data_IF_999522695131
#
_entry.id   IF_999522695131
#
_cell.length_a   1.000
_cell.length_b   1.000
_cell.length_c   1.000
_cell.angle_alpha   90.00
_cell.angle_beta   90.00
_cell.angle_gamma   90.00
#
_symmetry.space_group_name_H-M   'P 1'
#
loop_
_entity.id
_entity.type
_entity.pdbx_description
1 polymer ?
#
# COMPACT_ATOMS: atom_id res chain seq x y z
N UNK A 1 31.45 -14.28 -32.49
CA UNK A 1 29.93 -13.08 -31.85
C UNK A 1 29.11 -14.53 -31.69
N UNK A 2 29.23 -15.60 -30.89
CA UNK A 2 28.91 -16.33 -30.40
C UNK A 2 27.77 -16.21 -29.19
N UNK A 3 27.81 -15.54 -28.88
CA UNK A 3 26.88 -14.89 -27.17
C UNK A 3 25.63 -14.38 -27.73
N UNK A 4 25.04 -14.18 -28.87
CA UNK A 4 23.44 -13.24 -29.07
C UNK A 4 22.75 -14.38 -28.63
N UNK A 5 22.48 -15.85 -28.46
CA UNK A 5 21.34 -16.49 -28.04
C UNK A 5 21.55 -15.82 -26.22
N UNK A 6 22.52 -16.30 -25.66
CA UNK A 6 22.41 -16.32 -24.37
C UNK A 6 21.86 -14.76 -23.76
N UNK A 7 22.84 -13.51 -24.41
CA UNK A 7 22.38 -11.96 -23.90
C UNK A 7 20.99 -11.60 -24.46
N UNK A 8 20.47 -12.78 -24.99
CA UNK A 8 18.91 -12.76 -25.42
C UNK A 8 17.91 -13.05 -24.11
N UNK A 9 18.62 -14.34 -24.28
CA UNK A 9 17.62 -15.10 -22.93
C UNK A 9 17.91 -14.19 -21.33
N UNK A 10 19.17 -13.69 -21.65
CA UNK A 10 19.39 -13.07 -20.54
C UNK A 10 18.28 -11.81 -19.97
N UNK A 11 18.13 -10.84 -20.80
CA UNK A 11 17.26 -9.85 -21.24
C UNK A 11 15.74 -10.11 -20.39
N UNK A 12 15.62 -10.89 -21.57
CA UNK A 12 13.92 -11.57 -21.49
C UNK A 12 13.54 -11.98 -19.77
N UNK A 13 14.84 -12.64 -19.50
CA UNK A 13 14.13 -12.90 -17.68
C UNK A 13 14.58 -11.82 -16.89
N UNK A 14 15.83 -10.89 -17.14
CA UNK A 14 15.74 -9.67 -16.76
C UNK A 14 14.02 -8.73 -16.37
N UNK A 15 13.53 -8.55 -17.88
CA UNK A 15 12.44 -8.02 -18.10
C UNK A 15 11.17 -8.31 -17.94
N UNK A 16 11.49 -10.12 -17.87
CA UNK A 16 10.23 -10.82 -16.78
C UNK A 16 10.56 -10.66 -15.45
N UNK A 17 11.34 -10.30 -14.63
CA UNK A 17 11.31 -10.57 -13.05
C UNK A 17 10.80 -9.33 -13.09
N UNK A 18 11.25 -7.70 -13.55
CA UNK A 18 10.97 -6.54 -13.27
C UNK A 18 9.08 -6.60 -13.09
N UNK A 19 8.44 -7.04 -14.52
CA UNK A 19 7.08 -7.19 -14.84
C UNK A 19 6.14 -7.75 -13.68
N UNK A 20 7.02 -8.83 -13.31
CA UNK A 20 6.38 -10.37 -11.97
C UNK A 20 6.63 -9.24 -10.54
N UNK A 21 7.52 -8.80 -10.01
CA UNK A 21 7.95 -8.16 -8.88
C UNK A 21 7.92 -6.82 -8.90
N UNK A 22 7.44 -6.59 -9.73
CA UNK A 22 7.34 -4.81 -9.87
C UNK A 22 6.37 -4.21 -8.68
N UNK A 23 5.42 -5.15 -7.55
CA UNK A 23 4.73 -4.93 -6.87
C UNK A 23 5.75 -4.75 -5.47
N UNK A 24 6.48 -5.85 -5.38
CA UNK A 24 7.61 -5.93 -4.44
C UNK A 24 8.41 -4.17 -3.97
N UNK A 25 8.49 -3.99 -5.15
CA UNK A 25 9.59 -2.72 -5.06
C UNK A 25 8.64 -1.27 -4.83
N UNK A 26 7.40 -1.44 -4.21
CA UNK A 26 6.86 -0.91 -3.45
C UNK A 26 7.06 -0.19 -2.40
N UNK A 27 7.84 -0.71 -1.67
CA UNK A 27 8.86 -0.71 -0.71
C UNK A 27 9.41 0.05 -0.27
N UNK A 28 9.94 0.73 -1.46
CA UNK A 28 10.29 2.12 -1.99
C UNK A 28 10.15 3.11 -1.51
N UNK A 29 8.45 3.40 -1.63
CA UNK A 29 7.94 4.56 -1.26
C UNK A 29 7.86 4.39 0.46
N UNK A 30 7.63 3.26 1.06
CA UNK A 30 7.98 3.72 2.24
C UNK A 30 9.21 4.01 2.99
N UNK A 31 10.10 3.59 2.43
CA UNK A 31 11.98 3.52 2.99
C UNK A 31 12.32 5.28 2.42
N UNK A 32 11.35 6.24 1.02
CA UNK A 32 11.58 7.42 0.49
C UNK A 32 10.72 8.54 2.09
N UNK A 33 9.05 8.14 2.17
CA UNK A 33 8.86 8.36 3.71
C UNK A 33 9.56 8.24 4.75
N UNK A 34 10.23 7.33 5.10
CA UNK A 34 11.24 6.78 6.26
C UNK A 34 12.58 8.46 6.34
N UNK A 35 12.81 8.06 5.22
CA UNK A 35 13.93 8.75 4.89
C UNK A 35 13.78 10.18 4.75
N UNK A 36 12.23 11.04 4.40
CA UNK A 36 12.05 12.42 4.79
C UNK A 36 12.12 12.49 6.16
N UNK A 37 11.39 12.36 6.48
CA UNK A 37 11.66 12.21 8.23
C UNK A 37 12.47 11.93 8.40
N UNK A 38 13.76 11.17 8.34
CA UNK A 38 14.87 10.96 8.89
C UNK A 38 15.43 12.79 8.77
N UNK A 39 15.66 13.13 7.51
CA UNK A 39 16.13 14.42 7.23
C UNK A 39 15.21 15.74 8.00
N UNK A 40 14.42 15.19 8.65
CA UNK A 40 13.45 16.86 9.09
C UNK A 40 13.57 16.21 10.49
N UNK A 41 13.67 15.56 11.23
CA UNK A 41 14.08 15.08 13.10
C UNK A 41 15.71 15.02 13.26
N UNK A 42 16.02 14.66 12.28
CA UNK A 42 18.16 14.17 12.63
C UNK A 42 18.59 15.31 13.19
N UNK A 43 18.43 16.53 12.35
CA UNK A 43 18.60 17.94 12.77
C UNK A 43 18.74 18.10 14.26
N UNK A 44 17.45 17.90 14.75
CA UNK A 44 16.79 18.21 16.22
C UNK A 44 17.60 17.20 17.17
N UNK A 45 18.12 16.36 16.77
CA UNK A 45 18.71 14.83 17.50
C UNK A 45 20.01 15.00 17.36
N UNK A 46 21.13 15.77 18.15
CA UNK A 46 22.51 16.16 18.18
C UNK A 46 23.19 14.59 18.45
N UNK A 47 22.65 14.31 19.70
CA UNK A 47 23.27 13.11 19.67
C UNK A 47 22.84 11.32 19.14
N UNK A 48 21.85 11.45 18.13
CA UNK A 48 21.96 10.53 17.14
C UNK A 48 22.90 11.07 15.90
N UNK A 49 22.70 12.11 15.51
CA UNK A 49 23.77 12.86 14.16
C UNK A 49 25.08 12.40 14.78
N UNK A 50 25.45 12.60 16.19
CA UNK A 50 26.92 12.35 16.42
C UNK A 50 27.18 11.11 16.47
N UNK A 51 26.42 10.20 16.88
CA UNK A 51 26.84 8.99 16.55
C UNK A 51 26.42 8.21 15.26
N UNK A 52 25.89 8.88 14.23
CA UNK A 52 25.61 8.66 12.83
C UNK A 52 27.28 9.12 12.10
N UNK A 53 27.55 10.09 12.67
CA UNK A 53 28.90 11.11 12.17
C UNK A 53 30.08 9.85 12.70
N UNK A 54 30.19 9.46 14.14
CA UNK A 54 31.36 8.52 14.60
C UNK A 54 31.28 7.02 14.15
N UNK A 55 29.92 6.64 13.45
CA UNK A 55 29.85 5.31 12.64
C UNK A 55 30.68 5.85 11.44
N UNK A 56 30.87 6.73 10.69
CA UNK A 56 31.84 7.15 9.34
C UNK A 56 33.56 6.65 10.15
N UNK A 57 33.97 5.41 10.35
CA UNK A 57 35.17 5.47 10.11
C UNK A 57 36.30 6.03 9.44
N UNK A 58 36.16 5.90 8.40
CA UNK A 58 36.83 6.64 6.90
C UNK A 58 37.01 7.99 6.97
N UNK A 59 36.15 8.63 7.36
CA UNK A 59 35.11 10.03 7.46
C UNK A 59 35.13 10.54 5.98
N UNK A 60 34.80 9.90 5.09
CA UNK A 60 35.29 9.93 3.58
C UNK A 60 33.37 10.40 3.44
N UNK A 61 32.59 11.00 2.76
CA UNK A 61 31.40 11.70 2.43
C UNK A 61 31.28 10.68 1.81
N UNK A 62 32.00 9.86 0.90
CA UNK A 62 30.81 8.29 0.66
C UNK A 62 30.50 7.36 1.31
N UNK A 63 30.95 7.41 2.76
CA UNK A 63 31.11 6.46 3.32
C UNK A 63 29.80 7.22 4.65
N UNK A 64 29.59 8.26 4.53
CA UNK A 64 28.22 9.15 5.45
C UNK A 64 27.20 8.33 5.60
N UNK A 65 26.04 8.50 6.52
CA UNK A 65 25.16 7.86 6.56
C UNK A 65 24.16 9.17 5.73
N UNK A 66 24.33 9.83 5.07
CA UNK A 66 23.49 10.81 3.73
C UNK A 66 23.60 9.94 2.55
N UNK A 67 24.68 9.77 2.73
CA UNK A 67 25.33 9.30 0.92
C UNK A 67 24.89 7.49 0.76
N UNK A 68 25.15 6.91 2.19
CA UNK A 68 24.37 5.58 2.26
C UNK A 68 22.96 5.93 2.30
N UNK A 69 22.10 6.16 3.23
CA UNK A 69 21.00 6.65 2.98
C UNK A 69 19.96 7.23 1.80
N UNK A 70 20.35 8.12 1.23
CA UNK A 70 19.84 8.53 -0.18
C UNK A 70 19.74 7.14 -1.03
N UNK A 71 20.25 6.75 -1.18
CA UNK A 71 20.84 5.33 -2.36
C UNK A 71 19.57 4.26 -2.99
N UNK A 72 18.59 4.18 -1.81
CA UNK A 72 17.65 3.46 -2.16
C UNK A 72 16.65 4.24 -3.07
N UNK A 73 16.86 5.28 -2.52
CA UNK A 73 16.02 6.62 -2.95
C UNK A 73 16.27 6.76 -4.78
N UNK A 74 17.54 6.89 -4.85
CA UNK A 74 17.84 6.96 -6.05
C UNK A 74 18.03 5.71 -7.16
N UNK A 75 17.95 4.35 -6.26
CA UNK A 75 17.99 3.46 -7.25
C UNK A 75 16.92 3.31 -7.97
N UNK A 76 15.96 3.41 -7.26
CA UNK A 76 14.27 3.14 -7.93
C UNK A 76 14.12 4.12 -9.28
N UNK A 77 14.39 5.10 -9.26
CA UNK A 77 14.57 5.72 -10.56
C UNK A 77 15.51 5.59 -11.66
N UNK A 78 16.64 4.63 -11.62
CA UNK A 78 17.63 3.77 -12.06
C UNK A 78 16.62 3.33 -12.74
N UNK A 79 15.97 2.19 -12.22
CA UNK A 79 15.40 0.87 -13.43
C UNK A 79 15.17 1.67 -14.48
N UNK A 80 14.32 2.55 -14.42
CA UNK A 80 13.34 2.49 -16.09
C UNK A 80 14.84 3.20 -17.03
N UNK A 81 15.87 4.02 -16.64
CA UNK A 81 16.81 4.34 -17.35
C UNK A 81 17.28 3.16 -17.72
N UNK A 82 17.89 2.14 -17.11
CA UNK A 82 18.21 1.14 -17.42
C UNK A 82 17.28 0.09 -18.66
N UNK A 83 16.29 0.24 -18.34
CA UNK A 83 15.31 -0.58 -19.43
C UNK A 83 15.52 0.23 -20.66
N UNK A 84 15.56 1.42 -20.81
CA UNK A 84 15.39 2.37 -21.69
C UNK A 84 17.25 2.18 -22.56
N UNK A 85 17.60 1.89 -21.55
CA UNK A 85 18.97 1.90 -22.43
C UNK A 85 18.86 -0.05 -22.82
N UNK A 86 18.57 -0.65 -22.34
CA UNK A 86 18.49 -1.84 -23.34
C UNK A 86 17.54 -2.00 -23.95
N UNK A 87 15.93 -1.02 -24.14
CA UNK A 87 14.88 -1.23 -25.40
C UNK A 87 16.39 -0.44 -26.38
N UNK A 88 17.30 0.80 -26.53
CA UNK A 88 17.46 1.09 -27.26
C UNK A 88 18.63 0.12 -27.98
N UNK A 89 19.46 -1.17 -27.49
CA UNK A 89 20.21 -2.19 -27.80
C UNK A 89 19.36 -3.09 -28.58
N UNK A 90 18.47 -2.96 -28.37
CA UNK A 90 16.99 -4.18 -28.65
C UNK A 90 16.44 -3.47 -29.87
N UNK A 91 16.20 -2.36 -30.36
CA UNK A 91 16.07 -1.79 -31.66
C UNK A 91 17.30 -1.62 -32.61
N UNK A 92 18.70 -1.71 -31.97
CA UNK A 92 19.56 -2.03 -33.21
C UNK A 92 19.78 -3.22 -33.67
N UNK A 93 19.72 -3.81 -33.06
CA UNK A 93 19.31 -5.16 -33.05
C UNK A 93 18.54 -5.99 -34.04
N UNK A 94 17.39 -5.21 -34.11
CA UNK A 94 15.99 -5.64 -34.94
C UNK A 94 16.43 -5.06 -36.42
N UNK A 95 17.17 -3.82 -35.99
CA UNK A 95 17.14 -3.27 -37.79
C UNK A 95 18.23 -3.79 -38.01
N UNK A 96 19.62 -4.50 -37.63
CA UNK A 96 20.21 -5.68 -38.39
C UNK A 96 19.85 -6.27 -38.70
N UNK A 97 18.68 -7.10 -37.83
CA UNK A 97 18.10 -8.59 -38.51
C UNK A 97 17.49 -8.16 -39.58
N UNK A 98 16.72 -7.22 -39.65
CA UNK A 98 16.02 -6.87 -40.95
C UNK A 98 16.90 -6.91 -41.90
N UNK A 99 17.88 -6.53 -42.29
CA UNK A 99 19.23 -6.40 -43.15
C UNK A 99 19.64 -7.67 -43.28
N UNK A 100 19.37 -8.74 -42.38
CA UNK A 100 19.44 -10.31 -42.29
C UNK A 100 18.44 -11.21 -42.49
N UNK A 101 17.72 -11.24 -43.26
CA UNK A 101 16.71 -11.60 -44.16
C UNK A 101 16.61 -13.20 -43.66
N UNK A 102 16.07 -13.57 -42.48
CA UNK A 102 15.65 -15.06 -42.14
C UNK A 102 15.31 -15.39 -40.67
N UNK A 103 15.09 -14.32 -39.86
CA UNK A 103 14.52 -14.59 -38.23
C UNK A 103 13.23 -13.06 -37.70
N UNK A 104 12.08 -13.44 -38.30
CA UNK A 104 11.30 -12.81 -38.01
C UNK A 104 10.19 -12.89 -36.41
N UNK A 105 10.08 -13.99 -36.31
CA UNK A 105 9.14 -14.85 -35.07
C UNK A 105 9.39 -14.08 -33.42
N UNK A 106 10.81 -14.15 -33.51
CA UNK A 106 10.90 -13.74 -31.88
C UNK A 106 10.94 -12.31 -31.93
N UNK A 107 11.73 -11.62 -32.37
CA UNK A 107 12.01 -10.33 -32.21
C UNK A 107 10.74 -9.40 -31.90
N UNK A 108 9.72 -9.71 -31.90
CA UNK A 108 8.49 -8.68 -31.68
C UNK A 108 8.13 -8.90 -29.79
N UNK A 109 8.14 -10.36 -29.68
CA UNK A 109 7.92 -11.17 -27.86
C UNK A 109 9.19 -10.47 -26.93
N UNK A 110 10.27 -10.15 -27.47
CA UNK A 110 11.51 -9.35 -26.92
C UNK A 110 11.42 -7.88 -26.69
N UNK A 111 11.00 -7.45 -27.51
CA UNK A 111 10.62 -5.88 -27.63
C UNK A 111 9.34 -5.23 -26.57
N UNK A 112 8.35 -6.56 -26.88
CA UNK A 112 7.32 -6.24 -26.09
C UNK A 112 7.48 -6.42 -24.34
N UNK A 113 8.23 -7.00 -24.20
CA UNK A 113 8.31 -7.45 -23.11
C UNK A 113 9.59 -6.30 -22.01
N UNK A 114 10.28 -5.71 -22.82
CA UNK A 114 10.80 -4.90 -22.39
C UNK A 114 10.15 -3.69 -22.19
N UNK A 115 9.23 -3.28 -23.22
CA UNK A 115 8.42 -2.61 -23.02
C UNK A 115 7.58 -2.03 -22.21
N UNK A 116 7.08 -3.58 -21.91
CA UNK A 116 5.97 -3.49 -20.89
C UNK A 116 7.00 -3.69 -19.46
N UNK A 117 8.21 -4.23 -19.02
CA UNK A 117 8.62 -4.17 -17.87
C UNK A 117 9.12 -2.16 -17.78
N UNK A 118 9.43 -1.50 -18.88
CA UNK A 118 10.22 0.00 -18.58
C UNK A 118 8.42 0.36 -18.15
N UNK A 119 7.62 0.57 -19.22
CA UNK A 119 6.83 1.25 -18.08
C UNK A 119 5.56 0.75 -16.94
N UNK A 120 6.05 -0.27 -16.67
CA UNK A 120 5.98 -1.21 -15.06
C UNK A 120 7.02 -0.04 -14.11
N UNK A 121 8.45 -0.33 -14.69
CA UNK A 121 9.02 0.77 -13.47
C UNK A 121 9.21 1.88 -13.56
N UNK A 122 8.67 2.23 -14.65
CA UNK A 122 8.20 4.15 -14.74
C UNK A 122 6.63 4.43 -14.24
N UNK A 123 5.74 3.89 -14.34
CA UNK A 123 4.59 3.76 -13.08
C UNK A 123 4.59 3.76 -11.58
N UNK A 124 6.25 2.40 -11.64
CA UNK A 124 6.13 2.39 -10.13
C UNK A 124 7.46 4.12 -9.80
N UNK A 125 8.22 4.51 -10.13
CA UNK A 125 8.58 5.82 -9.95
C UNK A 125 7.82 6.71 -9.78
N UNK A 126 6.91 6.73 -10.36
CA UNK A 126 5.71 7.87 -10.70
C UNK A 126 5.03 7.93 -9.15
N UNK A 127 4.72 5.92 -8.70
CA UNK A 127 3.92 5.67 -7.50
C UNK A 127 4.71 6.24 -6.05
N UNK A 128 6.09 6.15 -6.18
CA UNK A 128 6.77 6.29 -5.35
C UNK A 128 7.21 7.50 -5.30
N UNK A 129 7.46 8.62 -5.85
CA UNK A 129 7.20 9.70 -6.16
C UNK A 129 5.77 10.53 -5.39
N UNK A 130 4.67 10.33 -5.86
CA UNK A 130 3.12 10.18 -5.36
C UNK A 130 3.14 10.06 -4.35
N UNK A 131 3.71 8.82 -3.62
CA UNK A 131 3.56 8.77 -2.09
C UNK A 131 4.36 9.27 -1.85
N UNK A 132 5.33 9.92 -1.87
CA UNK A 132 6.64 11.03 -1.40
C UNK A 132 5.63 12.21 -0.50
N UNK A 133 4.98 12.52 -2.16
CA UNK A 133 4.28 14.31 -2.18
C UNK A 133 2.48 13.86 -0.75
N UNK A 134 1.88 12.65 -1.04
CA UNK A 134 0.58 12.64 -0.07
C UNK A 134 1.98 12.27 1.27
N UNK A 135 2.65 11.70 1.57
CA UNK A 135 3.10 11.30 3.10
C UNK A 135 3.35 12.78 3.34
N UNK A 136 4.56 13.81 3.00
CA UNK A 136 4.51 15.33 2.97
C UNK A 136 3.25 15.98 3.66
N UNK A 137 1.91 15.92 2.20
CA UNK A 137 0.51 16.77 2.80
C UNK A 137 0.23 15.97 3.71
N UNK A 138 0.55 14.98 3.79
CA UNK A 138 -0.88 13.97 4.96
C UNK A 138 -0.59 13.54 6.26
N UNK A 139 0.90 12.90 6.56
CA UNK A 139 1.32 12.84 7.54
C UNK A 139 0.77 13.19 9.01
N UNK A 140 1.19 14.47 9.06
CA UNK A 140 1.03 14.73 10.36
C UNK A 140 -0.15 15.08 11.02
N UNK A 141 -1.30 15.20 9.80
CA UNK A 141 -2.82 14.88 10.10
C UNK A 141 -3.21 13.28 10.41
N UNK A 142 -3.04 12.46 9.71
CA UNK A 142 -2.65 10.76 9.78
C UNK A 142 -2.32 10.72 10.77
N UNK A 143 -1.68 11.06 11.68
CA UNK A 143 -0.60 11.04 13.35
C UNK A 143 -1.18 11.77 14.18
N UNK A 144 -1.99 12.74 13.93
CA UNK A 144 -2.97 13.56 14.86
C UNK A 144 -3.87 12.76 15.26
N UNK A 145 -4.76 12.02 13.69
CA UNK A 145 -6.20 11.35 13.85
C UNK A 145 -6.15 10.24 14.54
N UNK A 146 -4.27 8.99 14.42
CA UNK A 146 -3.94 8.37 15.32
C UNK A 146 -3.75 8.43 16.38
N UNK A 147 -3.30 9.29 16.74
CA UNK A 147 -3.50 9.78 18.57
C UNK A 147 -4.79 10.18 18.76
N UNK A 148 -5.63 10.55 18.36
CA UNK A 148 -7.17 11.06 19.02
C UNK A 148 -8.02 9.85 18.95
N UNK A 149 -7.53 9.01 18.31
CA UNK A 149 -8.47 7.59 18.17
C UNK A 149 -8.11 5.86 18.39
N UNK A 150 -6.82 6.41 19.51
CA UNK A 150 -5.97 5.31 19.66
C UNK A 150 -6.55 3.81 20.29
N UNK A 151 -7.91 4.11 20.82
CA UNK A 151 -8.64 3.23 21.30
C UNK A 151 -9.20 2.34 21.03
N UNK A 152 -9.40 3.05 19.47
CA UNK A 152 -10.50 3.12 18.18
C UNK A 152 -9.66 2.00 17.62
N UNK A 153 -8.77 2.37 17.51
CA UNK A 153 -7.94 1.51 16.10
C UNK A 153 -7.46 0.31 17.00
N UNK A 154 -7.03 -0.01 18.10
CA UNK A 154 -6.62 -0.93 18.73
C UNK A 154 -8.03 -1.99 19.49
N UNK A 155 -9.15 -1.39 19.20
CA UNK A 155 -10.38 -2.51 19.74
C UNK A 155 -10.68 -2.96 17.98
N UNK A 156 -10.99 -2.05 17.58
CA UNK A 156 -11.12 -2.67 15.91
C UNK A 156 -9.65 -3.17 15.02
N UNK A 157 -8.76 -3.00 15.46
CA UNK A 157 -7.94 -3.95 14.77
C UNK A 157 -7.18 -2.88 13.35
N UNK A 158 -7.28 -1.81 13.69
CA UNK A 158 -7.17 -0.87 12.94
C UNK A 158 -5.55 -0.67 12.46
N UNK A 159 -5.20 -0.32 11.32
CA UNK A 159 -3.89 -0.04 10.72
C UNK A 159 -3.59 0.89 9.68
N UNK A 160 -2.83 1.97 9.55
CA UNK A 160 -2.57 2.92 8.76
C UNK A 160 -0.95 2.59 8.68
N UNK A 161 -1.15 1.67 7.43
CA UNK A 161 1.01 1.91 7.35
C UNK A 161 0.93 1.96 5.66
N UNK A 162 2.12 2.50 5.31
CA UNK A 162 2.04 2.33 3.58
C UNK A 162 2.03 0.94 3.15
N UNK A 163 2.64 0.04 3.86
CA UNK A 163 2.61 -1.60 3.67
C UNK A 163 0.92 -2.51 3.41
N UNK A 164 0.34 -1.94 4.08
CA UNK A 164 -1.34 -1.88 4.46
C UNK A 164 -2.56 -0.93 2.91
N UNK A 165 -1.89 -0.13 2.35
CA UNK A 165 -1.83 0.92 1.53
C UNK A 165 -2.13 -0.18 0.19
N UNK A 166 -3.68 -0.55 -0.27
CA UNK A 166 -4.20 -0.77 -1.25
C UNK A 166 -4.31 0.15 -2.46
N UNK A 167 -4.57 0.55 -2.70
CA UNK A 167 -5.35 2.13 -3.33
C UNK A 167 -5.42 3.35 -2.59
N UNK A 168 -4.71 4.59 -3.37
CA UNK A 168 -5.20 5.81 -3.41
C UNK A 168 -5.99 6.16 -4.43
N UNK A 169 -6.70 7.52 -4.49
CA UNK A 169 -7.37 8.23 -5.20
C UNK A 169 -7.78 9.49 -4.76
N UNK A 170 -8.06 10.90 -5.93
CA UNK A 170 -8.15 11.50 -6.18
C UNK A 170 -9.69 11.45 -6.37
N UNK A 171 -10.56 11.86 -5.55
CA UNK A 171 -12.12 11.70 -5.96
C UNK A 171 -12.83 12.91 -5.38
N UNK A 172 -14.28 12.88 -6.06
CA UNK A 172 -15.55 14.30 -5.12
C UNK A 172 -16.57 13.54 -4.62
N UNK A 173 -16.56 13.85 -3.54
CA UNK A 173 -17.54 13.61 -2.57
C UNK A 173 -19.00 14.17 -2.86
N UNK A 174 -19.77 13.90 -3.25
CA UNK A 174 -21.39 14.26 -4.02
C UNK A 174 -22.04 15.20 -3.29
N UNK A 175 -22.19 14.14 -2.31
CA UNK A 175 -23.02 14.21 -1.15
C UNK A 175 -22.17 15.19 0.18
N UNK A 176 -21.38 15.83 -0.12
CA UNK A 176 -20.17 16.89 0.57
C UNK A 176 -21.11 18.25 0.85
N UNK A 177 -20.54 18.77 1.80
CA UNK A 177 -21.00 20.43 1.20
C UNK A 177 -20.37 20.84 -0.06
N UNK A 178 -20.85 21.80 -0.67
CA UNK A 178 -20.51 22.55 -1.90
C UNK A 178 -18.99 23.24 -1.50
N UNK A 179 -18.75 23.58 -0.96
CA UNK A 179 -17.35 23.67 -0.61
C UNK A 179 -16.44 23.09 -0.54
N UNK A 180 -16.99 21.82 0.02
CA UNK A 180 -15.82 20.83 0.22
C UNK A 180 -16.11 19.44 -0.33
N UNK A 181 -15.90 19.61 -1.78
CA UNK A 181 -16.24 18.11 -2.79
C UNK A 181 -15.26 17.55 -2.78
N UNK A 182 -13.66 17.94 -2.76
CA UNK A 182 -12.57 17.41 -3.53
C UNK A 182 -11.97 16.80 -2.62
N UNK A 183 -11.89 15.25 -2.31
CA UNK A 183 -11.02 14.30 -1.96
C UNK A 183 -9.69 13.34 -1.75
N UNK A 184 -8.96 13.12 -1.38
CA UNK A 184 -8.13 11.59 -1.23
C UNK A 184 -9.00 10.46 -0.84
N UNK A 185 -9.14 9.52 -1.47
CA UNK A 185 -9.19 8.46 -0.67
C UNK A 185 -8.40 7.63 -0.71
N UNK A 186 -8.06 6.64 0.49
CA UNK A 186 -6.78 5.26 0.59
C UNK A 186 -7.39 4.51 1.35
N UNK A 187 -7.40 3.79 0.38
CA UNK A 187 -7.89 1.89 0.55
C UNK A 187 -7.00 1.24 1.59
N UNK A 188 -6.59 0.75 2.95
CA UNK A 188 -5.73 0.19 3.67
C UNK A 188 -6.69 -1.14 3.82
N UNK A 189 -5.99 -1.67 3.88
CA UNK A 189 -6.57 -3.40 4.29
C UNK A 189 -7.78 -3.73 4.96
N UNK A 190 -7.59 -2.62 6.35
CA UNK A 190 -8.39 -2.78 7.30
C UNK A 190 -9.09 -1.27 7.64
N UNK A 191 -9.25 -0.27 6.89
CA UNK A 191 -9.75 0.92 7.20
C UNK A 191 -9.70 1.35 5.27
N UNK A 192 -10.77 2.46 5.25
CA UNK A 192 -10.45 3.48 4.25
C UNK A 192 -11.22 5.06 5.15
N UNK A 193 -9.86 5.31 4.60
CA UNK A 193 -9.37 7.26 5.02
C UNK A 193 -9.92 8.03 3.78
N UNK A 194 -11.09 8.90 4.11
CA UNK A 194 -11.15 10.10 3.10
C UNK A 194 -10.46 11.08 3.76
N UNK A 195 -9.92 12.15 3.20
CA UNK A 195 -9.15 12.92 3.27
C UNK A 195 -9.51 14.74 2.44
N UNK A 196 -9.84 15.32 2.85
CA UNK A 196 -9.65 16.73 1.82
C UNK A 196 -8.61 17.34 1.29
N UNK A 197 -8.64 17.19 -0.10
CA UNK A 197 -7.66 18.06 -1.20
C UNK A 197 -6.45 18.87 -0.90
N UNK A 198 -7.65 19.77 0.23
CA UNK A 198 -6.82 21.03 0.35
C UNK A 198 -6.81 20.76 2.04
N UNK A 199 -6.04 20.35 2.45
CA UNK A 199 -5.73 21.14 4.19
C UNK A 199 -4.96 22.60 4.24
N UNK A 200 -6.01 23.16 5.16
CA UNK A 200 -5.32 24.38 5.41
C UNK A 200 -4.81 24.15 6.57
N UNK A 201 -3.34 24.54 7.04
CA UNK A 201 -2.53 24.29 8.17
C UNK A 201 -3.24 25.07 9.23
N UNK A 202 -4.32 25.82 9.38
CA UNK A 202 -5.21 26.46 10.61
C UNK A 202 -5.81 25.51 11.03
N UNK A 203 -6.24 24.59 10.31
CA UNK A 203 -7.76 23.71 10.77
C UNK A 203 -7.44 22.63 11.94
N UNK A 204 -7.71 23.21 13.18
CA UNK A 204 -8.40 22.50 14.05
C UNK A 204 -9.32 21.69 13.95
N UNK A 205 -10.10 22.16 13.01
CA UNK A 205 -11.15 21.65 12.57
C UNK A 205 -11.17 20.29 11.43
N UNK A 206 -9.66 20.08 11.20
CA UNK A 206 -9.31 18.70 10.34
C UNK A 206 -9.97 17.52 10.67
N UNK A 207 -10.22 17.15 12.08
CA UNK A 207 -10.94 16.26 12.08
C UNK A 207 -12.74 15.91 12.26
N UNK A 208 -13.27 17.35 11.53
CA UNK A 208 -14.62 17.16 11.47
C UNK A 208 -14.75 16.95 10.22
N UNK A 209 -13.74 16.97 9.16
CA UNK A 209 -13.36 16.51 7.54
C UNK A 209 -12.78 15.35 7.31
N UNK A 210 -12.34 14.88 8.05
CA UNK A 210 -11.91 13.76 8.01
C UNK A 210 -12.65 12.27 8.53
N UNK A 211 -12.40 11.17 7.47
CA UNK A 211 -13.49 10.34 7.79
C UNK A 211 -12.84 9.12 7.57
N UNK A 212 -13.06 8.41 8.45
CA UNK A 212 -12.24 6.88 9.30
C UNK A 212 -13.76 5.74 8.67
N UNK A 213 -13.23 5.03 8.22
CA UNK A 213 -14.57 4.00 7.84
C UNK A 213 -13.43 2.36 7.87
N UNK A 214 -13.70 1.66 8.80
CA UNK A 214 -13.52 0.58 9.38
C UNK A 214 -14.00 -0.50 7.75
N UNK A 215 -12.96 -0.80 7.40
CA UNK A 215 -13.49 -2.01 5.76
C UNK A 215 -14.76 -2.84 6.37
N UNK A 216 -14.81 -3.36 7.63
CA UNK A 216 -15.89 -4.37 8.15
C UNK A 216 -16.85 -3.86 8.16
N UNK A 217 -16.93 -2.37 8.61
CA UNK A 217 -18.34 -1.39 8.38
C UNK A 217 -18.96 -1.12 7.07
N UNK A 218 -17.95 -1.26 5.90
CA UNK A 218 -18.41 -1.04 4.84
C UNK A 218 -18.66 -1.74 3.84
N UNK A 219 -20.24 -1.09 3.07
CA UNK A 219 -20.49 -1.87 1.82
C UNK A 219 -20.61 -0.75 0.35
N UNK A 220 -20.15 -1.27 -0.62
CA UNK A 220 -19.82 -0.98 -1.77
C UNK A 220 -20.97 -0.92 -2.53
N UNK A 221 -21.95 -0.04 -3.16
CA UNK A 221 -22.88 -0.01 -4.07
C UNK A 221 -22.31 0.46 -5.59
N UNK A 222 -22.46 -0.19 -6.75
CA UNK A 222 -22.00 0.04 -7.68
C UNK A 222 -23.22 0.11 -8.85
N UNK A 223 -24.42 1.13 -8.34
CA UNK A 223 -25.57 0.92 -8.92
C UNK A 223 -25.69 1.78 -10.82
N UNK A 224 -24.46 2.26 -10.85
CA UNK A 224 -24.58 3.19 -12.34
C UNK A 224 -23.30 2.10 -12.59
N UNK A 225 -22.97 1.56 -13.58
CA UNK A 225 -21.93 0.60 -13.74
C UNK A 225 -21.69 1.36 -15.03
N UNK A 226 -22.17 2.38 -15.93
CA UNK A 226 -21.62 3.00 -17.02
C UNK A 226 -21.08 4.93 -16.35
N UNK A 227 -21.47 4.74 -15.05
CA UNK A 227 -20.75 6.04 -14.76
C UNK A 227 -19.44 6.34 -13.65
N UNK A 228 -18.85 7.16 -13.44
CA UNK A 228 -17.37 6.97 -12.43
C UNK A 228 -17.91 7.11 -11.52
N UNK A 229 -19.36 6.81 -10.72
CA UNK A 229 -19.99 7.04 -10.05
C UNK A 229 -19.71 6.01 -8.73
N UNK A 230 -19.19 5.79 -7.26
CA UNK A 230 -20.24 4.68 -6.57
C UNK A 230 -20.45 4.72 -5.36
N UNK A 231 -21.15 4.29 -4.59
CA UNK A 231 -21.82 5.09 -3.29
C UNK A 231 -20.72 3.99 -1.71
N UNK A 232 -20.72 4.68 -1.33
CA UNK A 232 -19.95 3.85 -0.02
C UNK A 232 -21.16 3.88 0.88
N UNK A 233 -21.43 2.82 1.58
CA UNK A 233 -22.04 2.80 2.80
C UNK A 233 -21.33 2.35 4.14
N UNK A 234 -21.78 3.44 5.38
CA UNK A 234 -20.57 3.17 6.34
C UNK A 234 -21.90 2.61 6.99
N UNK A 235 -21.73 1.64 7.95
CA UNK A 235 -22.59 1.16 9.01
C UNK A 235 -22.54 1.48 10.50
N UNK A 236 -22.02 2.59 10.82
CA UNK A 236 -21.63 2.49 12.56
C UNK A 236 -22.43 1.86 13.49
N UNK A 237 -22.44 0.79 14.28
CA UNK A 237 -22.93 0.38 15.14
C UNK A 237 -22.51 1.03 16.68
N UNK A 238 -23.12 1.60 17.28
CA UNK A 238 -22.60 1.99 18.73
C UNK A 238 -23.44 1.74 19.66
N UNK A 239 -23.19 1.07 20.87
CA UNK A 239 -23.77 0.68 22.07
C UNK A 239 -25.10 1.19 22.50
N UNK A 240 -25.34 2.49 22.00
CA UNK A 240 -26.23 3.74 23.19
C UNK A 240 -27.62 4.06 21.38
N UNK A 241 -26.99 4.18 20.46
CA UNK A 241 -27.91 4.83 19.98
C UNK A 241 -28.27 4.49 18.48
N UNK A 242 -28.38 2.92 18.60
CA UNK A 242 -28.70 2.02 17.68
C UNK A 242 -27.35 2.02 16.31
N UNK A 243 -28.02 1.59 15.08
CA UNK A 243 -27.08 1.59 13.99
C UNK A 243 -27.09 3.05 12.90
N UNK A 244 -26.52 3.66 12.98
CA UNK A 244 -26.32 4.59 11.95
C UNK A 244 -26.17 4.58 10.84
N UNK A 245 -26.24 4.61 9.71
CA UNK A 245 -25.93 4.55 8.34
C UNK A 245 -25.60 5.82 7.64
N UNK A 246 -24.52 6.11 7.01
CA UNK A 246 -23.73 7.46 6.44
C UNK A 246 -23.68 6.64 4.98
N UNK A 247 -23.95 7.32 4.26
CA UNK A 247 -23.78 7.41 2.60
C UNK A 247 -22.60 8.43 1.88
N UNK A 248 -21.92 7.99 1.42
CA UNK A 248 -21.01 8.70 0.94
C UNK A 248 -20.87 8.10 -0.88
N UNK A 249 -21.22 9.35 -1.80
CA UNK A 249 -21.71 9.31 -3.38
C UNK A 249 -19.85 10.03 -4.01
N UNK A 250 -19.78 8.82 -4.05
CA UNK A 250 -18.33 9.27 -4.57
C UNK A 250 -17.99 9.56 -6.23
N UNK A 251 -17.41 10.34 -7.19
CA UNK A 251 -16.81 10.46 -8.40
C UNK A 251 -15.81 10.32 -8.14
N UNK A 252 -15.14 9.17 -9.21
CA UNK A 252 -14.43 8.91 -9.94
C UNK A 252 -13.59 9.77 -10.97
N UNK A 253 -12.64 10.49 -11.46
CA UNK A 253 -12.38 11.20 -12.81
C UNK A 253 -12.29 10.08 -14.39
N UNK A 254 -11.89 8.68 -14.10
CA UNK A 254 -12.53 7.75 -15.02
C UNK A 254 -12.89 6.40 -14.48
N UNK A 255 -13.39 5.54 -15.30
CA UNK A 255 -14.82 4.83 -15.19
C UNK A 255 -13.77 3.74 -14.51
N UNK A 256 -11.91 3.43 -15.27
CA UNK A 256 -11.31 2.25 -14.87
C UNK A 256 -11.16 2.50 -13.27
N UNK A 257 -11.07 3.58 -12.84
CA UNK A 257 -10.71 4.12 -11.61
C UNK A 257 -12.07 3.80 -10.58
N UNK A 258 -13.12 3.97 -10.64
CA UNK A 258 -13.83 3.38 -10.22
C UNK A 258 -14.10 1.75 -10.04
N UNK A 259 -13.97 1.23 -11.01
CA UNK A 259 -13.89 -0.27 -11.24
C UNK A 259 -12.94 -0.78 -10.33
N UNK A 260 -11.63 0.04 -10.54
CA UNK A 260 -10.40 -0.43 -9.31
C UNK A 260 -10.82 -0.53 -8.10
N UNK A 261 -11.22 0.73 -7.75
CA UNK A 261 -11.71 1.12 -6.25
C UNK A 261 -12.55 0.32 -5.69
N UNK A 262 -13.34 -0.17 -5.97
CA UNK A 262 -15.06 -0.89 -6.12
C UNK A 262 -14.14 -2.26 -5.72
N UNK A 263 -13.31 -2.92 -6.71
CA UNK A 263 -12.51 -4.41 -6.70
C UNK A 263 -11.62 -3.87 -5.69
N UNK A 264 -10.69 -3.32 -4.91
CA UNK A 264 -9.62 -3.01 -4.45
C UNK A 264 -10.30 -2.94 -2.76
N UNK A 265 -11.81 -2.22 -2.36
CA UNK A 265 -12.70 -2.04 -1.63
C UNK A 265 -13.01 -3.78 -0.97
N UNK A 266 -13.69 -3.95 -1.85
CA UNK A 266 -14.17 -5.51 -1.95
C UNK A 266 -13.05 -6.43 -1.70
N UNK A 267 -11.96 -6.65 -2.11
CA UNK A 267 -10.81 -7.60 -1.83
C UNK A 267 -10.85 -7.36 -0.15
N UNK A 268 -10.46 -5.86 0.09
CA UNK A 268 -9.94 -6.05 1.59
C UNK A 268 -10.89 -6.06 2.33
N UNK A 269 -12.06 -5.92 1.91
CA UNK A 269 -13.40 -6.63 3.01
C UNK A 269 -13.56 -8.16 3.17
N UNK A 270 -13.05 -9.11 1.86
CA UNK A 270 -13.06 -10.00 1.80
C UNK A 270 -11.82 -10.59 2.78
N UNK A 271 -10.49 -10.05 2.62
CA UNK A 271 -9.39 -10.21 3.34
C UNK A 271 -9.62 -10.28 4.69
N UNK A 272 -10.31 -8.96 5.42
CA UNK A 272 -10.21 -8.67 6.36
C UNK A 272 -11.18 -9.68 7.48
N UNK A 273 -12.15 -10.18 6.86
CA UNK A 273 -13.23 -11.23 7.24
C UNK A 273 -12.57 -12.56 7.33
N UNK A 274 -11.29 -13.14 6.17
CA UNK A 274 -10.70 -14.17 6.68
C UNK A 274 -10.03 -14.27 7.43
N UNK A 275 -8.97 -13.05 8.09
CA UNK A 275 -8.00 -12.82 9.05
C UNK A 275 -8.48 -12.82 9.97
N UNK A 276 -9.88 -12.36 10.40
CA UNK A 276 -10.76 -12.83 11.68
C UNK A 276 -10.91 -14.27 12.01
N UNK A 277 -11.33 -15.11 10.87
CA UNK A 277 -11.58 -16.38 10.94
C UNK A 277 -10.79 -17.11 11.58
N UNK A 278 -9.62 -17.22 10.85
CA UNK A 278 -8.32 -17.73 11.48
C UNK A 278 -7.36 -17.16 12.82
N UNK A 279 -8.21 -15.87 13.41
CA UNK A 279 -7.73 -15.94 14.59
C UNK A 279 -9.09 -15.97 15.48
N UNK A 280 -9.98 -17.13 15.24
CA UNK A 280 -10.93 -17.49 16.29
C UNK A 280 -9.48 -18.15 17.49
N UNK A 281 -10.21 -17.57 19.00
CA UNK A 281 -9.35 -18.91 19.90
C UNK A 281 -9.68 -19.90 19.72
N UNK A 282 -8.69 -21.12 19.69
CA UNK A 282 -9.31 -22.36 20.21
C UNK A 282 -9.82 -22.60 21.29
N UNK A 283 -11.72 -21.90 21.32
CA UNK A 283 -12.38 -21.82 22.64
C UNK A 283 -12.84 -23.27 22.22
N UNK A 284 -11.77 -24.35 23.37
CA UNK A 284 -12.22 -25.85 23.37
C UNK A 284 -12.00 -26.16 24.67
N UNK A 285 -13.15 -25.47 25.93
CA UNK A 285 -13.44 -26.30 27.16
C UNK A 285 -14.94 -25.92 27.12
N UNK A 286 -16.10 -26.84 25.91
CA UNK A 286 -16.89 -27.22 26.74
C UNK A 286 -16.68 -28.36 28.00
N UNK A 287 -16.83 -27.57 29.29
CA UNK A 287 -17.05 -28.86 30.44
C UNK A 287 -18.18 -28.57 30.83
N UNK A 288 -19.16 -29.48 29.94
CA UNK A 288 -20.80 -29.73 30.74
C UNK A 288 -21.09 -30.87 30.00
N UNK A 289 -20.85 -32.21 31.29
CA UNK A 289 -21.44 -33.29 31.44
C UNK A 289 -21.15 -34.06 32.84
N UNK A 290 -22.03 -33.88 33.36
CA UNK A 290 -21.39 -35.25 34.86
C UNK A 290 -21.71 -35.10 36.25
N UNK A 291 -22.52 -34.37 36.41
CA UNK A 291 -22.95 -34.51 37.92
C UNK A 291 -23.34 -35.68 38.56
N UNK A 292 -22.69 -35.59 40.05
CA UNK A 292 -23.36 -36.59 41.11
C UNK A 292 -23.32 -38.41 40.68
N UNK A 293 -22.37 -39.04 41.73
CA UNK A 293 -22.24 -40.19 41.98
C UNK A 293 -21.43 -40.80 43.00
N UNK A 294 -21.81 -40.47 44.31
CA UNK A 294 -21.22 -40.87 45.61
C UNK A 294 -21.25 -42.27 45.31
N UNK A 295 -19.65 -42.82 45.91
CA UNK A 295 -19.71 -43.98 45.90
C UNK A 295 -19.06 -44.78 47.17
N UNK A 296 -19.07 -45.18 48.38
CA UNK A 296 -18.75 -45.42 49.83
C UNK A 296 -17.37 -46.16 49.61
N UNK A 297 -16.50 -45.79 50.89
CA UNK A 297 -15.91 -47.05 51.12
C UNK A 297 -15.99 -47.89 51.77
N UNK A 298 -14.64 -48.96 50.90
CA UNK A 298 -14.80 -50.25 51.23
C UNK A 298 -13.06 -50.78 51.60
N UNK A 299 -12.86 -50.65 53.47
CA UNK A 299 -11.63 -51.27 54.01
C UNK A 299 -11.66 -52.97 52.78
N UNK A 300 -9.97 -53.17 53.07
CA UNK A 300 -10.05 -54.68 53.46
C UNK A 300 -8.49 -54.36 53.44
N UNK A 301 -7.99 -55.28 54.87
CA UNK A 301 -6.88 -55.21 55.33
C UNK A 301 -5.63 -55.72 54.94
N UNK A 302 -4.30 -56.42 55.31
CA UNK A 302 -3.42 -56.90 55.48
C UNK A 302 -2.95 -58.04 54.25
N UNK A 303 -2.16 -58.06 53.54
CA UNK A 303 -0.40 -58.53 54.32
C UNK A 303 0.91 -57.63 53.83
#
# INVERSE_FOLDING_TARGET
LSARPLVRDAIIRVCALFVNRCGDFKVYAEYAAAYLRLLQELPARKDMLASLEAANSSKEQHCSYESRMIKPVQRVVQYPLLLRAIQSCCDQDTLQAKQNQHRLSVPAKKMVQVEVALQKMQTLAEYVNEMQRVHEQYASHIDILRRQNETFFREKGLRIDVRDLVLFAHVQWLNAEKSMQEYVIFVFQTLILLLPRIIRRDCKVCSKWMRLLPINEVQVEDNRKDEPVLTIMHTRTTERTGSQEVTYHIACCQLSLKQQLVRSIRKASSNFSFNKETRRPLSGSSQSDGGYGSDPVKERKNS
#
